data_IF_705752280585
#
_entry.id   IF_705752280585
#
_cell.length_a   1.000
_cell.length_b   1.000
_cell.length_c   1.000
_cell.angle_alpha   90.00
_cell.angle_beta   90.00
_cell.angle_gamma   90.00
#
_symmetry.space_group_name_H-M   'P 1'
#
loop_
_entity.id
_entity.type
_entity.pdbx_description
1 polymer ?
#
# COMPACT_ATOMS: atom_id res chain seq x y z
N UNK A 1 -38.42 -21.21 16.24
CA UNK A 1 -36.80 -20.40 16.19
C UNK A 1 -36.56 -20.54 14.98
N UNK A 2 -36.50 -19.38 14.10
CA UNK A 2 -36.22 -19.62 12.63
C UNK A 2 -34.79 -18.79 12.42
N UNK A 3 -33.94 -19.99 12.51
CA UNK A 3 -32.05 -19.57 12.09
C UNK A 3 -32.57 -18.68 10.82
N UNK A 4 -32.04 -17.54 11.13
CA UNK A 4 -31.58 -16.72 10.33
C UNK A 4 -30.48 -17.37 9.37
N UNK A 5 -30.06 -17.11 8.59
CA UNK A 5 -29.30 -17.73 7.25
C UNK A 5 -27.72 -16.77 7.85
N UNK A 6 -27.28 -17.08 8.69
CA UNK A 6 -25.64 -16.81 8.56
C UNK A 6 -25.50 -16.48 6.74
N UNK A 7 -25.54 -15.54 6.12
CA UNK A 7 -24.68 -15.20 5.20
C UNK A 7 -23.58 -16.06 5.25
N UNK A 8 -22.94 -16.48 4.22
CA UNK A 8 -21.98 -17.27 3.46
C UNK A 8 -20.67 -15.76 3.83
N UNK A 9 -19.74 -15.83 4.56
CA UNK A 9 -18.93 -14.39 4.48
C UNK A 9 -17.86 -14.50 3.05
N UNK A 10 -17.60 -15.47 2.83
CA UNK A 10 -16.77 -16.06 1.30
C UNK A 10 -17.86 -15.27 0.09
N UNK A 11 -19.16 -15.62 0.27
CA UNK A 11 -20.17 -15.07 -0.76
C UNK A 11 -20.17 -13.46 -0.76
N UNK A 12 -19.97 -12.64 1.06
CA UNK A 12 -19.89 -11.60 0.87
C UNK A 12 -18.13 -10.86 0.35
N UNK A 13 -17.16 -11.85 0.87
CA UNK A 13 -16.30 -11.47 0.02
C UNK A 13 -16.37 -11.56 -1.54
N UNK A 14 -16.64 -12.40 -2.39
CA UNK A 14 -16.64 -12.57 -3.51
C UNK A 14 -17.47 -12.00 -4.32
N UNK A 15 -18.94 -11.24 -3.79
CA UNK A 15 -19.79 -10.21 -4.09
C UNK A 15 -19.17 -8.95 -4.22
N UNK A 16 -18.10 -8.46 -3.20
CA UNK A 16 -17.69 -7.83 -3.10
C UNK A 16 -16.32 -7.57 -3.85
N UNK A 17 -15.68 -8.64 -4.36
CA UNK A 17 -14.52 -8.43 -5.35
C UNK A 17 -15.00 -8.58 -6.43
N UNK A 18 -16.11 -9.07 -7.19
CA UNK A 18 -17.12 -8.87 -8.13
C UNK A 18 -17.48 -7.68 -8.61
N UNK A 19 -17.73 -6.88 -7.67
CA UNK A 19 -18.48 -5.34 -7.76
C UNK A 19 -17.05 -4.13 -7.69
N UNK A 20 -15.77 -4.71 -7.30
CA UNK A 20 -14.75 -3.70 -6.95
C UNK A 20 -14.68 -3.12 -6.05
N UNK A 21 -15.73 -3.07 -4.42
CA UNK A 21 -15.89 -2.61 -3.45
C UNK A 21 -14.16 -2.22 -2.88
N UNK A 22 -13.74 -0.79 -2.91
CA UNK A 22 -12.58 0.02 -3.13
C UNK A 22 -12.25 -0.46 -1.40
N UNK A 23 -13.42 -0.14 -0.11
CA UNK A 23 -12.97 -0.15 0.89
C UNK A 23 -13.04 -1.27 1.52
N UNK A 24 -13.22 -2.47 1.26
CA UNK A 24 -13.04 -4.05 1.12
C UNK A 24 -11.42 -3.88 0.69
N UNK A 25 -10.98 -4.01 -0.60
CA UNK A 25 -9.82 -4.14 -1.35
C UNK A 25 -8.88 -3.45 -0.74
N UNK A 26 -8.98 -2.65 -0.07
CA UNK A 26 -7.93 -1.81 0.38
C UNK A 26 -7.36 -2.73 1.96
N UNK A 27 -8.91 -2.82 3.13
CA UNK A 27 -8.67 -4.22 3.97
C UNK A 27 -8.31 -5.13 3.64
N UNK A 28 -8.10 -5.70 2.29
CA UNK A 28 -7.73 -7.22 2.35
C UNK A 28 -5.83 -6.97 2.08
N UNK A 29 -5.59 -5.83 1.76
CA UNK A 29 -4.07 -5.36 1.47
C UNK A 29 -3.91 -5.13 2.87
N UNK A 30 -3.99 -4.29 3.59
CA UNK A 30 -3.61 -3.80 4.43
C UNK A 30 -4.09 -4.22 6.09
N UNK A 31 -5.02 -5.29 6.15
CA UNK A 31 -5.19 -6.25 7.02
C UNK A 31 -5.19 -7.10 7.29
N UNK A 32 -4.15 -7.97 6.21
CA UNK A 32 -3.72 -9.41 6.49
C UNK A 32 -2.70 -9.42 7.00
N UNK A 33 -2.46 -10.69 7.02
CA UNK A 33 -0.89 -11.05 7.94
C UNK A 33 -0.18 -11.77 6.81
N UNK A 34 1.19 -11.64 7.01
CA UNK A 34 1.81 -10.23 7.47
C UNK A 34 0.73 -9.25 6.15
N UNK A 35 0.63 -7.83 6.38
CA UNK A 35 0.38 -6.72 6.05
C UNK A 35 0.80 -6.78 3.96
N UNK A 36 -0.06 -6.85 3.43
CA UNK A 36 0.80 -6.91 1.78
C UNK A 36 1.47 -5.58 1.47
N UNK A 37 0.32 -4.66 1.77
CA UNK A 37 1.15 -3.07 1.37
C UNK A 37 0.29 -2.67 2.75
N UNK A 38 1.69 -1.66 3.06
CA UNK A 38 1.69 -0.80 4.05
C UNK A 38 0.31 0.04 4.26
N UNK A 39 -0.51 0.86 5.05
CA UNK A 39 -1.90 1.85 4.28
C UNK A 39 -1.18 2.93 3.52
N UNK A 40 -0.16 3.62 4.25
CA UNK A 40 0.62 4.82 3.41
C UNK A 40 1.06 4.31 1.70
N UNK A 41 1.04 3.19 1.49
CA UNK A 41 1.39 2.92 0.71
C UNK A 41 0.02 2.77 -0.66
N UNK A 42 -1.33 2.99 -0.16
CA UNK A 42 -1.98 2.00 -0.92
C UNK A 42 -2.78 3.14 -1.51
N UNK A 43 -2.37 3.77 -3.03
CA UNK A 43 -3.32 4.70 -3.85
C UNK A 43 -4.15 4.17 -4.31
N UNK A 44 -4.90 4.14 -5.44
CA UNK A 44 -6.28 3.38 -6.31
C UNK A 44 -5.72 2.06 -5.89
N UNK A 45 -6.94 1.18 -5.56
CA UNK A 45 -6.90 -0.32 -5.85
C UNK A 45 -8.04 -0.52 -6.59
N UNK A 46 -8.18 -1.30 -7.66
CA UNK A 46 -9.20 -2.71 -8.61
C UNK A 46 -9.01 -3.91 -8.24
N UNK A 47 -10.06 -4.64 -8.46
CA UNK A 47 -9.96 -6.08 -8.47
C UNK A 47 -10.40 -6.35 -9.73
N UNK A 48 -9.93 -7.51 -10.56
CA UNK A 48 -10.02 -8.01 -11.62
C UNK A 48 -10.40 -9.43 -11.65
N UNK A 49 -11.85 -9.74 -11.74
CA UNK A 49 -11.73 -11.62 -11.45
C UNK A 49 -11.89 -12.54 -12.73
N UNK A 50 -11.82 -13.61 -12.45
CA UNK A 50 -11.54 -14.70 -13.45
C UNK A 50 -10.55 -14.39 -14.84
N UNK A 51 -9.43 -13.81 -14.22
CA UNK A 51 -8.49 -13.18 -15.51
C UNK A 51 -7.34 -14.57 -16.06
N UNK A 52 -7.67 -14.89 -17.04
CA UNK A 52 -7.54 -15.36 -17.89
C UNK A 52 -5.62 -15.18 -17.87
N UNK A 53 -5.10 -16.98 -17.95
CA UNK A 53 -3.83 -16.56 -17.67
C UNK A 53 -3.38 -17.88 -18.69
N UNK A 54 -2.09 -17.52 -19.61
CA UNK A 54 -2.02 -18.56 -20.26
C UNK A 54 -3.42 -19.92 -20.90
N UNK A 55 -3.22 -21.23 -20.07
CA UNK A 55 -4.00 -22.14 -20.48
C UNK A 55 -5.01 -21.96 -19.07
N UNK A 56 -5.03 -21.16 -18.16
CA UNK A 56 -5.69 -21.38 -16.68
C UNK A 56 -6.59 -20.04 -16.90
N UNK A 57 -7.16 -19.79 -15.33
CA UNK A 57 -7.48 -18.38 -15.29
C UNK A 57 -7.34 -18.89 -13.31
N UNK A 58 -6.81 -17.27 -13.07
CA UNK A 58 -6.92 -16.37 -11.71
C UNK A 58 -8.22 -16.22 -11.60
N UNK A 59 -8.57 -16.59 -9.66
CA UNK A 59 -9.37 -16.46 -9.38
C UNK A 59 -9.33 -14.37 -9.80
N UNK A 60 -8.75 -13.83 -8.91
CA UNK A 60 -8.75 -12.49 -8.52
C UNK A 60 -7.68 -11.72 -9.05
N UNK A 61 -6.97 -10.87 -10.00
CA UNK A 61 -5.82 -10.05 -9.73
C UNK A 61 -6.25 -8.36 -8.76
N UNK A 62 -5.49 -8.54 -8.09
CA UNK A 62 -5.15 -6.97 -7.47
C UNK A 62 -4.49 -5.74 -8.35
N UNK A 63 -4.98 -4.90 -9.05
CA UNK A 63 -4.37 -4.16 -8.98
C UNK A 63 -4.14 -2.71 -8.10
N UNK A 64 -3.10 -2.84 -7.82
CA UNK A 64 -2.33 -1.32 -6.75
C UNK A 64 -1.47 0.00 -7.57
N UNK A 65 -2.13 0.67 -6.86
CA UNK A 65 -1.23 2.32 -7.21
C UNK A 65 -0.06 2.32 -6.13
N UNK A 66 0.52 2.05 -6.06
CA UNK A 66 1.65 1.89 -5.24
C UNK A 66 2.09 3.14 -5.15
N UNK A 67 1.53 4.15 -3.53
CA UNK A 67 2.00 5.29 -3.68
C UNK A 67 3.40 5.73 -2.37
N UNK A 68 4.25 6.24 -3.03
CA UNK A 68 5.35 6.20 -2.80
C UNK A 68 5.47 7.95 -2.16
N UNK A 69 4.69 8.84 -2.31
CA UNK A 69 4.68 10.24 -1.78
C UNK A 69 3.11 10.67 -2.02
N UNK A 70 2.22 11.50 -0.54
CA UNK A 70 1.40 11.53 -0.46
C UNK A 70 0.97 13.34 -0.38
N UNK A 71 0.11 13.65 -0.38
CA UNK A 71 -0.52 15.23 0.06
C UNK A 71 -0.83 15.31 1.34
N UNK A 72 -0.17 15.75 2.61
CA UNK A 72 -0.37 16.21 3.87
C UNK A 72 -2.04 16.02 3.65
N UNK A 73 -2.54 15.32 4.88
CA UNK A 73 -4.42 15.52 5.04
C UNK A 73 -4.99 15.05 3.78
N UNK A 74 -4.83 14.42 2.81
CA UNK A 74 -5.51 14.21 1.38
C UNK A 74 -6.13 12.64 2.10
N UNK A 75 -6.00 12.10 3.10
CA UNK A 75 -6.47 10.83 3.85
C UNK A 75 -6.37 10.84 5.12
N UNK A 76 -7.55 9.98 5.77
CA UNK A 76 -7.55 9.66 6.81
C UNK A 76 -6.62 9.41 7.96
N UNK A 77 -5.45 8.17 7.09
CA UNK A 77 -4.31 7.96 7.83
C UNK A 77 -2.91 8.90 7.91
N UNK A 78 -3.47 10.01 7.09
CA UNK A 78 -2.35 10.72 6.69
C UNK A 78 -2.17 12.07 7.53
N UNK A 79 -0.83 12.59 8.48
CA UNK A 79 -0.82 13.30 9.06
C UNK A 79 -0.99 15.23 8.30
N UNK A 80 -1.88 16.00 8.77
CA UNK A 80 -2.40 17.21 8.66
C UNK A 80 -1.12 17.97 7.76
N UNK A 81 -1.09 19.09 7.30
CA UNK A 81 -0.35 19.58 7.19
C UNK A 81 0.66 20.77 8.14
N UNK A 82 2.05 20.25 8.48
CA UNK A 82 2.88 20.53 9.34
C UNK A 82 2.75 21.95 9.48
N UNK A 83 2.49 22.48 11.15
CA UNK A 83 2.10 23.62 11.27
C UNK A 83 3.60 24.56 12.06
N UNK A 84 4.24 24.98 11.07
CA UNK A 84 5.62 25.71 11.22
C UNK A 84 5.76 27.00 11.91
N UNK A 85 5.80 27.46 12.71
CA UNK A 85 5.94 28.87 13.52
C UNK A 85 7.46 29.87 12.91
N UNK A 86 8.16 28.84 12.71
CA UNK A 86 9.39 29.67 12.76
C UNK A 86 9.80 29.31 11.41
N UNK A 87 10.80 30.18 10.89
CA UNK A 87 11.69 30.17 9.26
C UNK A 87 12.73 29.07 9.19
N UNK A 88 13.47 29.44 10.54
CA UNK A 88 14.57 28.22 10.43
C UNK A 88 14.56 27.07 10.59
N UNK A 89 13.12 26.77 10.93
CA UNK A 89 12.76 25.36 10.83
C UNK A 89 12.04 25.01 9.46
N UNK A 90 11.42 25.82 8.87
CA UNK A 90 10.85 26.01 7.65
C UNK A 90 12.08 26.00 6.57
N UNK A 91 13.46 26.47 6.56
CA UNK A 91 14.70 26.39 6.20
C UNK A 91 15.34 25.40 6.23
N UNK A 92 15.10 24.61 7.52
CA UNK A 92 15.47 23.60 7.60
C UNK A 92 15.10 21.85 7.02
N UNK A 93 13.46 22.09 6.85
CA UNK A 93 13.63 20.99 5.97
C UNK A 93 13.14 21.41 4.30
N UNK A 94 13.41 22.49 3.85
CA UNK A 94 13.18 22.75 2.84
C UNK A 94 14.58 23.02 1.81
N UNK A 95 15.73 22.97 2.21
CA UNK A 95 17.17 23.27 2.31
C UNK A 95 17.58 22.58 1.21
N UNK A 96 17.20 21.46 0.24
CA UNK A 96 17.74 21.08 -0.98
C UNK A 96 16.06 21.41 -1.64
N UNK A 97 16.72 21.08 -3.20
CA UNK A 97 15.41 21.70 -4.44
C UNK A 97 15.93 20.67 -5.22
N UNK A 98 14.78 20.07 -5.76
CA UNK A 98 14.62 18.78 -6.57
C UNK A 98 15.19 19.67 -8.18
N UNK A 99 15.02 19.26 -8.84
CA UNK A 99 15.31 19.26 -10.64
C UNK A 99 13.25 19.50 -11.14
N UNK A 100 13.03 20.43 -11.74
CA UNK A 100 11.76 20.74 -12.30
C UNK A 100 11.31 19.13 -13.03
N UNK A 101 10.41 18.32 -12.54
CA UNK A 101 9.89 17.11 -12.99
C UNK A 101 8.70 17.61 -13.56
N UNK A 102 8.10 16.94 -14.69
CA UNK A 102 6.85 17.16 -15.50
C UNK A 102 5.89 15.84 -14.38
N UNK A 103 4.61 16.89 -13.75
CA UNK A 103 3.87 16.20 -13.44
C UNK A 103 2.87 15.16 -14.03
N UNK A 104 2.60 15.80 -14.96
CA UNK A 104 1.33 15.25 -16.66
C UNK A 104 2.12 16.33 -17.68
N UNK A 105 2.21 16.02 -18.63
CA UNK A 105 2.40 16.72 -20.35
C UNK A 105 1.78 16.28 -20.80
N UNK A 106 1.46 17.63 -21.53
CA UNK A 106 0.11 18.31 -22.69
C UNK A 106 -1.36 17.39 -22.13
N UNK A 107 -1.79 16.82 -21.82
CA UNK A 107 -3.14 16.02 -21.44
C UNK A 107 -4.15 17.14 -21.23
N UNK A 108 -5.32 16.75 -21.55
CA UNK A 108 -6.79 17.30 -21.03
C UNK A 108 -7.23 18.31 -20.05
N UNK A 109 -7.83 19.00 -19.68
CA UNK A 109 -8.10 19.37 -18.63
C UNK A 109 -8.80 18.43 -17.17
N UNK A 110 -9.49 17.63 -18.40
CA UNK A 110 -10.18 16.16 -17.87
C UNK A 110 -9.15 15.58 -16.94
N UNK A 111 -7.94 15.08 -17.68
CA UNK A 111 -7.37 14.10 -17.07
C UNK A 111 -6.34 14.88 -16.00
N UNK A 112 -6.17 15.91 -16.48
CA UNK A 112 -5.54 16.46 -14.98
C UNK A 112 -6.00 17.21 -13.47
N UNK A 113 -7.25 16.89 -13.98
CA UNK A 113 -8.45 17.50 -13.01
C UNK A 113 -8.63 16.16 -12.11
N UNK A 114 -8.53 15.03 -13.16
CA UNK A 114 -8.69 13.65 -12.75
C UNK A 114 -7.35 13.44 -11.66
N UNK A 115 -6.41 13.65 -12.08
CA UNK A 115 -4.80 13.34 -11.48
C UNK A 115 -4.73 13.75 -10.24
N UNK A 116 -5.42 15.21 -10.08
CA UNK A 116 -4.76 16.14 -8.93
C UNK A 116 -6.00 16.14 -8.05
N UNK A 117 -7.03 15.35 -8.62
CA UNK A 117 -8.38 14.87 -7.86
C UNK A 117 -8.27 13.45 -7.26
N UNK A 118 -7.24 12.53 -7.77
CA UNK A 118 -7.07 11.31 -7.27
C UNK A 118 -5.71 11.75 -6.32
N UNK A 119 -4.88 12.91 -6.47
CA UNK A 119 -4.07 13.12 -5.37
C UNK A 119 -4.35 13.11 -3.87
N UNK A 120 -5.55 13.86 -4.20
CA UNK A 120 -6.38 14.12 -3.06
C UNK A 120 -6.32 15.49 -3.04
N UNK A 121 -6.53 16.65 -3.82
CA UNK A 121 -6.60 17.80 -3.70
C UNK A 121 -7.89 18.25 -3.49
N UNK A 122 -8.23 19.17 -2.60
CA UNK A 122 -9.90 19.34 -2.67
C UNK A 122 -10.09 20.73 -4.14
N UNK A 123 -11.07 21.32 -4.00
CA UNK A 123 -11.81 21.11 -5.64
C UNK A 123 -11.39 22.96 -5.62
N UNK A 124 -11.10 23.39 -4.15
CA UNK A 124 -10.45 24.82 -4.10
C UNK A 124 -9.26 24.67 -4.97
N UNK A 125 -8.08 23.83 -3.88
CA UNK A 125 -7.21 23.62 -4.38
C UNK A 125 -6.81 23.49 -5.83
N UNK A 126 -7.48 22.88 -6.67
CA UNK A 126 -7.56 22.21 -7.90
C UNK A 126 -8.07 23.70 -8.59
N UNK A 127 -8.82 24.10 -8.41
CA UNK A 127 -8.59 25.92 -9.25
C UNK A 127 -8.29 26.44 -9.23
N UNK A 128 -7.01 26.71 -7.62
CA UNK A 128 -6.21 27.30 -7.96
C UNK A 128 -5.18 26.60 -8.84
N UNK A 129 -4.60 25.95 -8.49
CA UNK A 129 -3.25 24.92 -9.09
C UNK A 129 -3.69 25.40 -10.81
N UNK A 130 -4.95 25.08 -11.35
CA UNK A 130 -5.06 24.83 -12.91
C UNK A 130 -5.39 26.74 -13.19
N UNK A 131 -5.37 27.68 -12.48
CA UNK A 131 -5.77 29.30 -12.89
C UNK A 131 -4.20 29.58 -12.55
N UNK A 132 -3.84 29.24 -11.94
CA UNK A 132 -2.10 29.73 -11.61
C UNK A 132 -2.04 30.79 -12.58
N UNK A 133 -1.62 31.95 -12.95
CA UNK A 133 -0.24 32.90 -13.42
C UNK A 133 1.04 32.04 -14.45
N UNK A 134 1.65 32.14 -15.14
CA UNK A 134 2.61 31.20 -15.89
C UNK A 134 4.01 31.57 -14.94
N UNK A 135 4.34 32.50 -13.78
CA UNK A 135 5.54 32.60 -13.07
C UNK A 135 4.95 32.23 -12.02
N UNK A 136 3.71 31.54 -11.01
CA UNK A 136 2.82 31.36 -10.05
C UNK A 136 3.22 29.88 -9.92
N UNK A 137 3.17 29.55 -8.44
CA UNK A 137 3.23 28.48 -7.98
C UNK A 137 2.23 28.01 -7.02
N UNK A 138 2.14 26.71 -6.49
CA UNK A 138 1.16 26.57 -5.83
C UNK A 138 1.96 25.76 -5.07
N UNK A 139 1.71 25.93 -3.88
CA UNK A 139 2.49 24.99 -2.46
C UNK A 139 1.39 24.05 -1.63
N UNK A 140 2.08 22.89 -1.42
CA UNK A 140 1.64 22.05 -0.41
C UNK A 140 2.73 21.41 -0.05
N UNK A 141 2.08 20.41 1.00
CA UNK A 141 2.91 19.60 1.80
C UNK A 141 2.91 18.69 1.51
N UNK A 142 3.49 17.54 1.97
CA UNK A 142 3.66 15.73 1.46
C UNK A 142 4.73 14.94 2.56
N UNK A 143 4.30 13.98 2.41
CA UNK A 143 4.88 12.85 2.92
C UNK A 143 5.50 12.11 2.10
N UNK A 144 6.89 11.52 2.08
CA UNK A 144 6.95 10.17 1.28
C UNK A 144 6.69 8.90 2.38
N UNK A 145 6.72 7.63 1.64
CA UNK A 145 6.76 7.00 2.98
C UNK A 145 7.76 5.90 2.54
N UNK A 146 8.33 5.42 3.53
CA UNK A 146 9.83 4.60 2.83
C UNK A 146 9.32 2.91 3.02
N UNK A 147 10.31 2.13 2.69
CA UNK A 147 10.40 0.68 2.49
C UNK A 147 8.96 -0.01 3.09
N UNK A 148 8.72 0.53 4.74
CA UNK A 148 8.35 -0.07 5.44
C UNK A 148 6.81 0.46 5.72
N UNK A 149 7.06 1.55 5.07
CA UNK A 149 5.59 2.15 4.88
C UNK A 149 5.34 3.31 6.23
N UNK A 150 6.68 4.04 6.57
CA UNK A 150 6.76 4.71 7.74
C UNK A 150 6.52 6.26 6.71
N UNK A 151 6.43 7.08 7.52
CA UNK A 151 6.11 8.25 6.61
C UNK A 151 7.70 9.02 6.91
N UNK A 152 8.05 9.89 6.23
CA UNK A 152 9.39 10.64 6.68
C UNK A 152 8.84 11.68 7.12
N UNK A 153 10.20 12.50 6.98
CA UNK A 153 9.91 14.00 7.24
C UNK A 153 9.40 14.93 6.15
N UNK A 154 8.32 15.76 6.28
CA UNK A 154 7.37 16.68 5.83
C UNK A 154 8.45 16.78 4.86
N UNK A 155 7.44 17.09 3.07
CA UNK A 155 8.86 18.18 2.16
C UNK A 155 7.47 19.44 2.01
N UNK A 156 8.02 20.08 1.19
CA UNK A 156 6.91 21.18 0.46
C UNK A 156 7.02 20.79 -1.39
N UNK A 157 6.00 20.66 -1.78
CA UNK A 157 6.10 20.46 -2.96
C UNK A 157 5.14 21.54 -4.00
N UNK A 158 6.26 22.50 -4.58
CA UNK A 158 6.02 23.31 -5.63
C UNK A 158 5.34 23.18 -6.99
N UNK A 159 3.90 23.00 -7.55
CA UNK A 159 3.29 22.96 -8.55
C UNK A 159 3.13 24.10 -9.35
N UNK A 160 3.24 23.95 -10.93
CA UNK A 160 3.02 25.07 -11.65
C UNK A 160 2.14 24.40 -13.23
N UNK A 161 0.81 25.42 -13.28
CA UNK A 161 0.31 24.78 -14.42
C UNK A 161 0.65 25.61 -15.47
N UNK A 162 0.64 24.50 -16.94
CA UNK A 162 1.28 25.41 -18.33
C UNK A 162 0.01 25.18 -18.94
N UNK A 163 -0.83 26.31 -19.96
CA UNK A 163 -1.87 26.09 -20.68
C UNK A 163 -1.75 26.58 -21.95
N UNK A 164 -1.44 25.39 -22.60
CA UNK A 164 -1.43 25.87 -24.41
C UNK A 164 -2.77 26.35 -25.66
N UNK A 165 -2.66 26.47 -26.48
CA UNK A 165 -3.89 26.83 -27.39
C UNK A 165 -4.77 26.29 -27.93
N UNK A 166 -3.94 24.84 -27.88
CA UNK A 166 -4.81 23.67 -28.30
C UNK A 166 -5.77 23.26 -27.21
N UNK A 167 -5.85 23.96 -26.13
CA UNK A 167 -6.73 23.32 -25.26
C UNK A 167 -6.16 22.48 -23.65
N UNK A 168 -5.07 21.93 -23.94
CA UNK A 168 -4.08 21.03 -22.99
C UNK A 168 -3.42 21.48 -22.24
N UNK A 169 -2.64 20.81 -21.03
CA UNK A 169 -2.30 21.33 -19.78
C UNK A 169 -0.92 20.38 -19.93
N UNK A 170 -0.02 21.26 -19.43
CA UNK A 170 1.11 20.58 -18.47
C UNK A 170 1.35 20.95 -17.27
N UNK A 171 0.99 19.98 -16.18
CA UNK A 171 1.84 20.42 -14.87
C UNK A 171 3.08 19.64 -14.38
N UNK A 172 3.83 20.99 -13.71
CA UNK A 172 5.52 20.60 -13.13
C UNK A 172 5.54 20.64 -11.95
N UNK A 173 6.37 19.88 -11.51
CA UNK A 173 6.64 20.22 -10.09
C UNK A 173 8.34 20.58 -9.14
N UNK A 174 8.99 21.35 -8.49
CA UNK A 174 9.77 20.99 -7.88
C UNK A 174 9.47 20.64 -6.23
N UNK A 175 10.14 19.27 -6.06
CA UNK A 175 10.04 19.51 -4.32
C UNK A 175 11.39 20.15 -3.56
N UNK A 176 10.89 20.66 -2.42
CA UNK A 176 12.04 21.09 -1.56
C UNK A 176 11.81 20.36 -0.06
N UNK A 177 13.11 19.61 -0.01
CA UNK A 177 12.85 18.76 1.60
C UNK A 177 14.61 18.91 2.04
N UNK A 178 14.35 18.30 3.22
CA UNK A 178 15.70 18.19 4.48
C UNK A 178 16.98 18.41 3.47
N UNK A 179 16.91 16.93 2.58
CA UNK A 179 18.18 16.30 2.33
C UNK A 179 18.23 15.58 1.00
N UNK A 180 18.55 14.54 0.69
CA UNK A 180 18.23 14.21 -0.89
C UNK A 180 16.84 13.68 -1.44
N UNK A 181 16.49 14.35 -2.81
CA UNK A 181 15.29 14.22 -3.21
C UNK A 181 14.61 12.69 -2.97
N UNK A 182 13.39 13.31 -2.74
CA UNK A 182 12.43 11.34 -2.73
C UNK A 182 12.30 11.27 -4.40
N UNK A 183 12.06 9.78 -4.03
CA UNK A 183 11.72 8.69 -5.53
C UNK A 183 10.91 9.70 -6.24
N UNK A 184 10.77 9.15 -7.44
CA UNK A 184 9.41 10.20 -8.78
C UNK A 184 8.69 10.11 -7.65
N UNK A 185 7.36 10.88 -8.19
CA UNK A 185 5.91 11.18 -7.66
C UNK A 185 5.28 9.78 -8.34
N UNK A 186 5.59 8.99 -9.36
CA UNK A 186 4.84 8.29 -9.99
C UNK A 186 4.58 6.93 -9.15
N UNK A 187 3.37 6.91 -8.89
CA UNK A 187 3.19 5.49 -8.15
C UNK A 187 3.34 4.37 -9.17
N UNK A 188 4.00 3.41 -8.30
CA UNK A 188 4.34 2.27 -9.22
C UNK A 188 2.81 1.12 -9.47
N UNK A 189 2.53 0.62 -10.32
CA UNK A 189 1.44 0.10 -10.48
C UNK A 189 1.79 -1.48 -10.07
N UNK A 190 1.34 -2.14 -9.40
CA UNK A 190 1.60 -3.42 -8.82
C UNK A 190 0.32 -4.24 -8.82
N UNK A 191 0.59 -5.50 -9.60
CA UNK A 191 -0.36 -6.67 -9.46
C UNK A 191 -0.26 -7.99 -8.68
N UNK A 192 -1.04 -8.25 -7.58
CA UNK A 192 -1.09 -9.12 -6.23
C UNK A 192 -2.24 -10.18 -7.44
N UNK A 193 -1.92 -11.33 -7.13
CA UNK A 193 -2.63 -12.28 -7.33
C UNK A 193 -3.49 -12.44 -5.37
N UNK A 194 -5.12 -12.89 -6.02
CA UNK A 194 -5.70 -13.13 -4.90
C UNK A 194 -6.44 -14.06 -5.16
N UNK A 195 -5.98 -15.53 -4.19
CA UNK A 195 -6.65 -16.59 -4.04
C UNK A 195 -7.70 -17.24 -3.09
N UNK A 196 -8.88 -17.67 -3.19
CA UNK A 196 -9.91 -17.78 -2.36
C UNK A 196 -9.91 -19.25 -1.88
N UNK A 197 -9.27 -19.38 -0.44
CA UNK A 197 -9.68 -21.01 -0.02
C UNK A 197 -10.48 -21.37 -0.13
N UNK A 198 -11.13 -22.70 -0.96
CA UNK A 198 -11.91 -23.76 -0.94
C UNK A 198 -11.88 -24.44 0.15
N UNK A 199 -13.23 -24.39 1.26
CA UNK A 199 -13.21 -25.15 2.18
C UNK A 199 -12.27 -26.87 2.33
N UNK A 200 -12.24 -27.67 0.65
CA UNK A 200 -11.66 -28.77 0.66
C UNK A 200 -10.71 -28.82 0.50
N UNK A 201 -10.17 -27.69 0.47
CA UNK A 201 -8.53 -27.90 -0.13
C UNK A 201 -7.45 -27.67 0.94
N UNK A 202 -6.99 -28.75 1.14
CA UNK A 202 -5.79 -28.51 1.94
C UNK A 202 -4.38 -27.55 1.93
N UNK A 203 -3.50 -27.77 2.81
CA UNK A 203 -2.47 -26.61 2.57
C UNK A 203 -1.67 -26.57 0.79
N UNK A 204 -0.73 -27.80 0.74
CA UNK A 204 0.38 -28.47 -0.36
C UNK A 204 -1.29 -27.42 -1.59
N UNK A 205 -1.93 -28.15 -1.38
CA UNK A 205 -3.11 -27.79 -3.14
C UNK A 205 -3.22 -26.47 -3.19
N UNK A 206 -3.40 -25.28 -1.59
CA UNK A 206 -3.88 -24.33 -1.92
C UNK A 206 -2.26 -23.23 -2.28
N UNK A 207 -1.45 -23.85 -1.80
CA UNK A 207 -0.50 -23.03 -1.75
C UNK A 207 0.63 -23.28 -3.54
N UNK A 208 0.09 -24.62 -4.14
CA UNK A 208 0.27 -24.69 -5.49
C UNK A 208 -0.31 -23.70 -6.49
N UNK A 209 -1.76 -23.43 -6.13
CA UNK A 209 -2.45 -22.80 -6.65
C UNK A 209 -1.68 -21.18 -6.48
N UNK A 210 -1.63 -20.50 -5.37
CA UNK A 210 -1.35 -19.81 -5.09
C UNK A 210 0.20 -19.08 -5.75
N UNK A 211 1.42 -20.20 -5.88
CA UNK A 211 2.43 -20.14 -6.43
C UNK A 211 2.61 -20.31 -7.85
N UNK A 212 1.10 -20.71 -8.71
CA UNK A 212 1.06 -20.57 -10.38
C UNK A 212 0.44 -19.52 -10.70
N UNK A 213 -0.39 -18.81 -9.37
CA UNK A 213 -0.83 -17.51 -9.70
C UNK A 213 0.21 -16.12 -9.76
N UNK A 214 0.93 -16.18 -8.77
CA UNK A 214 2.39 -15.77 -8.80
C UNK A 214 3.28 -15.97 -10.19
N UNK A 215 3.35 -16.93 -10.20
CA UNK A 215 4.41 -17.38 -11.78
C UNK A 215 3.76 -16.69 -13.03
N UNK A 216 2.50 -16.91 -13.11
CA UNK A 216 1.71 -16.34 -14.12
C UNK A 216 1.53 -14.89 -13.91
N UNK A 217 1.89 -13.89 -13.22
CA UNK A 217 2.10 -12.59 -12.88
C UNK A 217 3.38 -12.23 -13.09
N UNK A 218 4.29 -12.81 -12.58
CA UNK A 218 5.28 -12.25 -12.01
C UNK A 218 5.72 -11.52 -10.81
N UNK A 219 4.66 -11.85 -9.75
CA UNK A 219 4.28 -11.27 -8.44
C UNK A 219 5.00 -11.54 -7.64
N UNK A 220 5.87 -10.79 -6.61
CA UNK A 220 6.51 -11.32 -5.92
C UNK A 220 5.79 -11.71 -4.22
N UNK A 221 4.66 -11.41 -4.91
CA UNK A 221 3.78 -11.74 -2.87
C UNK A 221 2.21 -12.16 -3.85
N UNK A 222 1.37 -12.57 -2.96
CA UNK A 222 0.06 -13.08 -3.33
C UNK A 222 -0.75 -12.83 -1.99
N UNK A 223 -1.74 -12.92 -2.30
CA UNK A 223 -3.11 -12.63 -1.37
C UNK A 223 -3.97 -13.67 -0.79
N UNK A 224 -4.58 -14.64 -0.08
CA UNK A 224 -4.96 -15.46 0.33
C UNK A 224 -6.11 -15.53 1.41
N UNK A 225 -6.97 -15.48 0.62
CA UNK A 225 -8.92 -15.33 1.34
C UNK A 225 -8.74 -17.11 2.33
N UNK A 226 -8.81 -17.00 3.70
CA UNK A 226 -8.93 -18.09 4.58
C UNK A 226 -9.92 -17.61 5.47
N UNK A 227 -10.68 -19.04 5.66
CA UNK A 227 -11.49 -18.94 6.30
C UNK A 227 -11.43 -19.76 7.80
N UNK A 228 -11.09 -20.57 7.95
CA UNK A 228 -10.13 -21.31 8.90
C UNK A 228 -8.67 -21.43 8.47
N UNK A 229 -7.45 -21.23 9.49
CA UNK A 229 -6.10 -21.66 9.05
C UNK A 229 -5.57 -21.85 10.79
N UNK A 230 -4.65 -23.49 10.47
CA UNK A 230 -3.49 -23.46 11.42
C UNK A 230 -2.52 -22.23 11.73
N UNK A 231 -2.44 -22.10 12.82
CA UNK A 231 -0.97 -21.15 13.04
C UNK A 231 0.06 -21.69 12.25
N UNK A 232 0.56 -23.18 11.82
CA UNK A 232 1.20 -23.54 11.62
C UNK A 232 1.33 -23.49 9.74
N UNK A 233 0.28 -23.18 9.02
CA UNK A 233 -0.03 -22.79 7.62
C UNK A 233 -0.17 -21.47 8.06
N UNK A 234 -0.40 -20.94 8.71
CA UNK A 234 0.00 -18.98 8.06
C UNK A 234 1.65 -18.67 8.49
N UNK A 235 2.16 -19.24 9.51
CA UNK A 235 3.50 -19.30 9.27
C UNK A 235 4.47 -19.92 7.98
N UNK A 236 3.80 -21.04 7.24
CA UNK A 236 3.94 -21.93 6.40
C UNK A 236 3.87 -20.78 4.89
N UNK A 237 2.60 -20.17 4.91
CA UNK A 237 2.16 -19.05 3.61
C UNK A 237 2.97 -17.76 3.90
N UNK A 238 3.23 -17.25 5.48
CA UNK A 238 4.02 -16.17 5.01
C UNK A 238 5.24 -16.08 5.19
N UNK A 239 6.13 -17.23 4.75
CA UNK A 239 7.09 -17.89 4.72
C UNK A 239 7.49 -17.71 3.35
N UNK A 240 6.65 -18.33 2.51
CA UNK A 240 6.29 -17.97 0.96
C UNK A 240 5.70 -16.83 0.32
N UNK A 241 5.67 -15.66 1.44
CA UNK A 241 5.49 -14.29 0.96
C UNK A 241 3.94 -14.41 0.64
N UNK A 242 3.15 -14.87 0.96
CA UNK A 242 1.55 -15.15 1.30
C UNK A 242 1.32 -14.29 2.32
N UNK A 243 0.16 -13.39 1.65
CA UNK A 243 -0.33 -12.72 3.08
C UNK A 243 -1.79 -13.05 2.94
N UNK A 244 -2.23 -13.43 4.34
CA UNK A 244 -3.41 -14.24 4.97
C UNK A 244 -4.82 -12.88 5.06
N UNK A 245 -5.70 -13.59 4.04
CA UNK A 245 -6.82 -12.50 4.84
C UNK A 245 -7.59 -12.81 5.76
N UNK A 246 -8.26 -13.22 6.63
CA UNK A 246 -9.75 -13.82 6.85
C UNK A 246 -10.05 -12.52 8.11
N UNK A 247 -11.47 -12.58 7.70
CA UNK A 247 -12.68 -11.86 8.64
C UNK A 247 -12.54 -12.27 10.11
N UNK A 248 -12.21 -13.36 10.38
CA UNK A 248 -12.23 -14.10 11.64
C UNK A 248 -10.49 -13.21 12.47
N UNK A 249 -10.21 -13.37 13.11
CA UNK A 249 -8.86 -12.97 13.67
C UNK A 249 -8.04 -14.22 13.54
N UNK A 250 -6.91 -14.06 13.00
CA UNK A 250 -5.75 -14.88 12.24
C UNK A 250 -5.18 -15.40 13.52
N UNK A 251 -4.73 -16.71 13.66
CA UNK A 251 -4.32 -17.75 15.08
C UNK A 251 -2.73 -16.83 14.99
N UNK A 252 -2.29 -15.53 15.00
CA UNK A 252 -0.62 -15.39 15.00
C UNK A 252 -0.45 -16.17 16.11
N UNK A 253 0.60 -16.84 16.11
CA UNK A 253 1.83 -16.88 17.60
C UNK A 253 2.53 -16.21 17.75
N UNK A 254 2.21 -15.81 18.81
CA UNK A 254 2.87 -14.49 20.06
C UNK A 254 4.40 -15.20 19.51
N UNK A 255 5.10 -14.03 18.84
CA UNK A 255 6.82 -14.30 18.78
C UNK A 255 7.72 -14.74 20.15
N UNK A 256 7.99 -16.07 19.67
CA UNK A 256 8.19 -16.90 21.18
C UNK A 256 9.29 -16.34 21.86
N UNK A 257 9.03 -15.94 22.70
CA UNK A 257 9.58 -15.35 24.63
C UNK A 257 10.56 -16.68 25.21
N UNK A 258 11.16 -16.44 24.52
CA UNK A 258 12.07 -17.57 25.45
C UNK A 258 12.58 -16.65 27.16
N UNK A 259 12.38 -15.59 27.18
CA UNK A 259 12.14 -14.96 28.71
C UNK A 259 11.20 -15.25 29.50
N UNK A 260 10.06 -15.41 28.35
CA UNK A 260 8.79 -15.62 29.31
C UNK A 260 8.02 -17.68 28.92
N UNK A 261 8.81 -17.95 28.48
CA UNK A 261 9.09 -19.75 28.15
C UNK A 261 8.10 -19.94 29.93
N UNK A 262 7.14 -21.08 30.02
CA UNK A 262 7.10 -21.76 31.10
C UNK A 262 7.63 -23.16 30.95
N UNK A 263 7.96 -23.61 29.76
CA UNK A 263 8.16 -25.10 29.13
C UNK A 263 9.79 -25.60 29.81
N UNK A 264 9.50 -26.07 30.88
CA UNK A 264 10.86 -26.56 31.69
C UNK A 264 12.13 -27.41 30.88
N UNK A 265 11.57 -28.15 29.63
CA UNK A 265 12.52 -28.79 28.77
C UNK A 265 13.18 -27.75 28.02
N UNK A 266 13.06 -26.51 27.85
CA UNK A 266 13.28 -25.87 27.08
C UNK A 266 14.66 -25.29 27.32
N UNK A 267 15.89 -25.94 26.71
CA UNK A 267 17.20 -25.37 26.82
C UNK A 267 17.30 -23.43 26.80
N UNK A 268 16.81 -22.92 26.07
CA UNK A 268 16.37 -21.42 26.27
C UNK A 268 15.27 -20.54 26.93
N UNK A 269 14.91 -21.28 27.65
CA UNK A 269 13.88 -20.85 29.14
C UNK A 269 15.20 -19.51 29.81
N UNK A 270 14.63 -18.57 29.58
CA UNK A 270 14.82 -17.37 30.54
C UNK A 270 15.63 -16.34 29.78
N UNK A 271 16.28 -17.23 28.72
CA UNK A 271 17.54 -16.37 27.60
C UNK A 271 16.91 -15.33 27.31
N UNK A 272 17.61 -14.05 27.38
CA UNK A 272 16.80 -12.68 26.78
C UNK A 272 18.16 -12.17 25.34
N UNK A 273 18.91 -14.09 24.92
CA UNK A 273 19.07 -13.61 23.66
C UNK A 273 19.31 -15.29 22.74
N UNK A 274 18.23 -15.49 22.55
CA UNK A 274 17.70 -16.52 21.89
C UNK A 274 18.15 -16.45 20.56
N UNK A 275 18.92 -17.72 19.83
CA UNK A 275 19.21 -17.70 18.49
C UNK A 275 18.02 -17.26 17.20
N UNK A 276 17.31 -17.43 17.87
CA UNK A 276 16.12 -16.54 16.97
C UNK A 276 15.79 -15.55 17.11
N UNK A 277 16.14 -14.81 18.42
CA UNK A 277 15.92 -13.24 18.86
C UNK A 277 17.24 -12.61 18.09
N UNK A 278 18.83 -13.36 18.04
CA UNK A 278 19.51 -13.12 17.41
C UNK A 278 19.84 -12.89 15.93
N UNK A 279 19.16 -13.83 14.91
CA UNK A 279 18.72 -13.90 13.76
C UNK A 279 17.73 -12.90 13.16
N UNK A 280 16.43 -12.87 14.35
CA UNK A 280 15.76 -11.29 13.95
C UNK A 280 16.45 -9.98 14.16
N UNK A 281 17.14 -10.23 14.95
CA UNK A 281 18.22 -8.68 15.43
C UNK A 281 19.12 -8.10 14.33
N UNK A 282 19.90 -9.87 13.45
CA UNK A 282 21.05 -9.55 12.32
C UNK A 282 20.33 -8.75 11.27
N UNK A 283 20.88 -7.43 11.33
CA UNK A 283 20.95 -6.59 9.82
C UNK A 283 22.41 -7.22 9.08
N UNK A 284 22.18 -7.74 8.23
CA UNK A 284 24.00 -7.73 7.42
C UNK A 284 24.48 -6.67 7.11
N UNK A 285 25.45 -6.88 7.54
CA UNK A 285 26.57 -5.38 7.35
C UNK A 285 26.42 -5.15 5.46
N UNK A 286 26.32 -3.45 5.57
CA UNK A 286 26.15 -2.99 4.17
C UNK A 286 27.77 -2.94 3.64
#
# INVERSE_FOLDING_TARGET
MLATPSVDWQEQVQIALAVGNEGLLRRILIDSWPAAIAPSHVGSVRADVAVPVGEGRLDVVLTVERTVCALAGSRPDLPSEPVIHDHDHLQFLTGCVSKLYPLVQNQSLSKVVELLSRVGFSEAAMHQILNLPYHAWYKSWWYQADGAGSLSIPFQRFIRSRRYGDGTLTLHYKDYYSQEPPGSFVGETLQLPLVIRQPQEGFMATLERVNRARQALSAEKALLVVDEVTPIEVEGFAHQNVSLYSIQSIPVSPPADCYHCTQATCSLQGQLQSPVQACRGFLPEV
#
